data_IF_780202969905
#
_entry.id   IF_780202969905
#
_cell.length_a   1.000
_cell.length_b   1.000
_cell.length_c   1.000
_cell.angle_alpha   90.00
_cell.angle_beta   90.00
_cell.angle_gamma   90.00
#
_symmetry.space_group_name_H-M   'P 1'
#
loop_
_entity.id
_entity.type
_entity.pdbx_description
1 polymer ?
#
# COMPACT_ATOMS: atom_id res chain seq x y z
N UNK A 1 8.00 -13.70 13.50
CA UNK A 1 8.97 -12.62 12.67
C UNK A 1 9.12 -12.74 11.51
N UNK A 2 8.60 -11.85 10.20
CA UNK A 2 8.43 -11.84 9.00
C UNK A 2 9.76 -11.81 8.52
N UNK A 3 10.79 -12.63 8.29
CA UNK A 3 12.18 -12.07 7.34
C UNK A 3 12.01 -10.53 6.57
N UNK A 4 12.94 -9.93 7.19
CA UNK A 4 13.14 -8.67 6.26
C UNK A 4 13.50 -8.87 4.79
N UNK A 5 13.00 -8.26 3.55
CA UNK A 5 13.64 -8.78 2.58
C UNK A 5 14.92 -8.11 2.17
N UNK A 6 15.84 -9.15 1.54
CA UNK A 6 17.61 -9.20 1.56
C UNK A 6 17.89 -8.53 0.04
N UNK A 7 16.72 -7.96 -0.94
CA UNK A 7 17.14 -8.10 -2.14
C UNK A 7 17.57 -6.66 -2.40
N UNK A 8 17.67 -5.83 -1.27
CA UNK A 8 18.20 -4.40 -1.94
C UNK A 8 17.28 -3.78 -2.70
N UNK A 9 16.09 -4.28 -2.96
CA UNK A 9 15.21 -3.02 -3.83
C UNK A 9 14.76 -2.28 -3.04
N UNK A 10 14.78 -1.20 -3.58
CA UNK A 10 13.76 0.07 -3.17
C UNK A 10 12.49 0.45 -3.98
N UNK A 11 11.07 0.33 -3.20
CA UNK A 11 10.11 0.37 -3.44
C UNK A 11 9.66 1.35 -3.66
N UNK A 12 9.22 2.04 -4.60
CA UNK A 12 8.01 3.64 -4.68
C UNK A 12 6.82 3.16 -5.02
N UNK A 13 6.05 3.56 -4.04
CA UNK A 13 4.44 3.42 -4.27
C UNK A 13 4.11 5.22 -4.50
N UNK A 14 3.36 5.07 -5.61
CA UNK A 14 2.23 6.19 -5.73
C UNK A 14 1.14 6.45 -4.81
N UNK A 15 0.28 7.30 -4.58
CA UNK A 15 -0.88 7.44 -3.81
C UNK A 15 -2.36 7.08 -4.88
N UNK A 16 -2.17 7.15 -6.39
CA UNK A 16 -2.71 6.86 -7.51
C UNK A 16 -3.04 5.14 -6.92
N UNK A 17 -1.88 4.25 -7.11
CA UNK A 17 -2.36 3.19 -6.97
C UNK A 17 -2.75 2.55 -5.59
N UNK A 18 -2.87 3.27 -4.59
CA UNK A 18 -3.62 2.80 -3.28
C UNK A 18 -5.32 3.40 -3.63
N UNK A 19 -5.34 4.95 -4.45
CA UNK A 19 -6.62 4.95 -4.62
C UNK A 19 -7.35 4.13 -5.27
N UNK A 20 -6.62 3.42 -6.51
CA UNK A 20 -7.34 2.52 -7.33
C UNK A 20 -7.72 1.43 -6.67
N UNK A 21 -7.00 0.90 -5.64
CA UNK A 21 -6.88 -0.54 -5.28
C UNK A 21 -8.44 -0.18 -4.02
N UNK A 22 -8.42 1.02 -3.43
CA UNK A 22 -9.64 1.42 -2.55
C UNK A 22 -10.81 1.39 -3.46
N UNK A 23 -10.87 2.25 -4.37
CA UNK A 23 -11.87 2.18 -5.43
C UNK A 23 -12.54 0.90 -6.43
N UNK A 24 -11.65 -0.10 -6.45
CA UNK A 24 -11.86 -0.99 -7.16
C UNK A 24 -12.85 -2.54 -6.11
N UNK A 25 -12.55 -2.28 -4.69
CA UNK A 25 -12.82 -2.78 -4.05
C UNK A 25 -13.96 -2.59 -2.98
N UNK A 26 -14.12 -1.06 -3.49
CA UNK A 26 -15.14 -0.16 -2.73
C UNK A 26 -16.36 -0.75 -3.58
N UNK A 27 -16.25 -0.59 -4.94
CA UNK A 27 -17.38 -0.48 -6.12
C UNK A 27 -17.69 -2.41 -5.77
N UNK A 28 -16.99 -3.11 -6.12
CA UNK A 28 -16.76 -5.01 -5.99
C UNK A 28 -17.47 -5.30 -4.67
N UNK A 29 -17.72 -4.25 -3.53
CA UNK A 29 -17.87 -4.55 -2.47
C UNK A 29 -19.26 -3.84 -1.94
N UNK A 30 -20.26 -3.07 -3.18
CA UNK A 30 -21.38 -2.55 -2.97
C UNK A 30 -22.17 -3.18 -4.39
N UNK A 31 -21.59 -3.91 -5.16
CA UNK A 31 -22.31 -4.66 -6.06
C UNK A 31 -22.53 -5.61 -5.54
N UNK A 32 -21.95 -6.73 -4.74
CA UNK A 32 -22.28 -7.88 -4.10
C UNK A 32 -23.25 -7.53 -2.89
N UNK A 33 -23.24 -6.33 -2.60
CA UNK A 33 -24.61 -5.79 -1.57
C UNK A 33 -25.63 -6.39 -2.27
N UNK A 34 -26.51 -7.13 -1.67
CA UNK A 34 -28.10 -7.41 -2.42
C UNK A 34 -28.95 -5.92 -2.13
N UNK A 35 -29.48 -5.41 -3.03
CA UNK A 35 -30.28 -4.54 -3.52
C UNK A 35 -30.99 -4.31 -2.70
N UNK A 36 -31.25 -3.10 -1.47
CA UNK A 36 -31.95 -2.92 -0.18
C UNK A 36 -33.61 -2.72 -1.30
N UNK A 37 -34.51 -4.07 -1.73
CA UNK A 37 -35.42 -3.88 -2.40
C UNK A 37 -36.37 -4.45 -1.24
N UNK A 38 -37.07 -2.88 -0.48
CA UNK A 38 -38.32 -2.56 -0.13
C UNK A 38 -38.55 -3.28 1.26
N UNK A 39 -39.17 -2.57 2.56
CA UNK A 39 -39.80 -3.06 3.27
C UNK A 39 -41.49 -3.98 2.95
N UNK A 40 -40.85 -5.40 2.59
CA UNK A 40 -42.14 -5.65 2.88
C UNK A 40 -42.33 -7.18 3.99
N UNK A 41 -42.93 -6.75 5.07
CA UNK A 41 -43.69 -8.06 5.80
C UNK A 41 -42.99 -8.90 6.40
N UNK A 42 -43.30 -8.84 7.76
CA UNK A 42 -42.49 -9.69 8.84
C UNK A 42 -42.88 -11.70 8.60
N UNK A 43 -41.67 -12.40 8.62
CA UNK A 43 -41.95 -13.92 8.16
C UNK A 43 -40.21 -14.13 8.82
N UNK A 44 -40.03 -15.01 9.35
CA UNK A 44 -39.05 -15.62 9.75
C UNK A 44 -38.17 -16.18 8.97
N UNK A 45 -36.87 -15.99 9.34
CA UNK A 45 -35.95 -17.10 8.44
C UNK A 45 -34.57 -16.20 8.77
N UNK A 46 -33.72 -17.68 9.35
CA UNK A 46 -32.31 -17.69 9.33
C UNK A 46 -31.49 -16.47 9.41
N UNK A 47 -30.69 -16.38 10.46
CA UNK A 47 -29.66 -15.48 10.33
C UNK A 47 -28.35 -16.59 9.57
N UNK A 48 -28.06 -16.10 8.95
CA UNK A 48 -26.94 -16.40 7.26
C UNK A 48 -26.53 -15.28 8.23
N UNK A 49 -24.69 -15.43 8.14
CA UNK A 49 -24.01 -14.73 8.26
C UNK A 49 -23.24 -13.99 7.29
N UNK A 50 -23.13 -12.49 7.53
CA UNK A 50 -22.63 -11.69 6.40
C UNK A 50 -21.96 -12.60 5.33
N UNK A 51 -22.28 -12.68 4.00
CA UNK A 51 -21.19 -13.24 3.13
C UNK A 51 -19.28 -12.51 3.13
N UNK A 52 -18.60 -13.38 3.67
CA UNK A 52 -17.03 -12.95 3.32
C UNK A 52 -16.81 -11.82 2.57
N UNK A 53 -16.12 -10.61 2.70
CA UNK A 53 -15.34 -9.71 2.40
C UNK A 53 -14.80 -9.75 1.19
N UNK A 54 -15.42 -9.45 -0.16
CA UNK A 54 -15.02 -9.46 -1.85
C UNK A 54 -13.45 -9.04 -1.69
N UNK A 55 -12.66 -10.14 -2.11
CA UNK A 55 -11.93 -10.27 -2.63
C UNK A 55 -11.27 -9.64 -4.00
N UNK A 56 -10.63 -8.66 -4.04
CA UNK A 56 -10.18 -8.07 -5.54
C UNK A 56 -8.44 -8.43 -5.82
N UNK A 57 -8.42 -8.79 -7.14
CA UNK A 57 -7.36 -8.32 -7.84
C UNK A 57 -6.71 -7.65 -8.77
N UNK A 58 -5.85 -7.12 -8.89
CA UNK A 58 -4.94 -6.55 -10.64
C UNK A 58 -3.91 -6.76 -10.65
N UNK A 59 -3.33 -5.67 -11.55
CA UNK A 59 -1.86 -5.64 -11.95
C UNK A 59 -1.46 -4.34 -11.45
N UNK A 60 -0.22 -4.19 -10.78
CA UNK A 60 0.28 -2.82 -10.80
C UNK A 60 1.56 -3.07 -11.80
N UNK A 61 1.21 -1.15 -12.61
CA UNK A 61 2.34 -1.39 -13.58
C UNK A 61 3.49 0.21 -12.89
N UNK A 62 4.30 0.08 -13.72
CA UNK A 62 5.34 1.19 -13.44
C UNK A 62 6.71 1.03 -14.35
N UNK A 63 7.78 1.51 -13.33
CA UNK A 63 9.03 1.44 -14.19
C UNK A 63 10.02 0.82 -12.92
N UNK A 64 11.21 0.17 -13.39
CA UNK A 64 12.24 -0.13 -13.18
C UNK A 64 13.53 0.61 -13.49
N UNK A 65 14.22 0.94 -12.70
CA UNK A 65 15.81 1.76 -12.71
C UNK A 65 16.44 1.04 -11.81
N UNK A 66 17.40 0.59 -12.68
CA UNK A 66 18.14 -0.24 -11.51
C UNK A 66 17.55 -1.17 -10.72
N UNK A 67 18.10 -0.60 -9.43
CA UNK A 67 17.36 -1.71 -8.19
C UNK A 67 16.24 -1.05 -7.57
N UNK A 68 15.44 0.38 -8.01
CA UNK A 68 14.56 1.23 -7.61
C UNK A 68 13.48 0.78 -8.65
N UNK A 69 12.17 0.36 -7.59
CA UNK A 69 11.35 0.28 -8.43
C UNK A 69 10.11 0.71 -8.14
N UNK A 70 10.09 1.94 -8.84
CA UNK A 70 8.37 3.11 -9.25
C UNK A 70 7.26 2.39 -10.08
N UNK A 71 6.58 2.36 -8.59
CA UNK A 71 4.74 1.51 -8.69
C UNK A 71 4.15 3.18 -8.94
N UNK A 72 3.28 3.17 -10.24
CA UNK A 72 3.02 4.16 -11.10
C UNK A 72 1.40 4.32 -10.77
N UNK A 73 0.84 3.47 -11.38
CA UNK A 73 -0.65 2.46 -11.55
C UNK A 73 -0.95 1.49 -11.06
N UNK A 74 -2.33 1.29 -11.66
CA UNK A 74 -3.04 -0.14 -11.17
C UNK A 74 -4.16 -0.62 -12.29
N UNK A 75 -4.28 -1.59 -12.48
CA UNK A 75 -5.41 -1.62 -13.46
C UNK A 75 -6.49 -3.28 -12.84
N UNK A 76 -7.41 -3.31 -13.13
CA UNK A 76 -8.43 -4.82 -12.54
C UNK A 76 -7.80 -5.53 -13.52
N UNK A 77 -7.79 -7.17 -12.58
CA UNK A 77 -7.54 -8.51 -13.30
C UNK A 77 -9.07 -9.48 -13.17
N UNK A 78 -9.15 -9.82 -14.24
CA UNK A 78 -9.75 -11.17 -14.13
C UNK A 78 -9.34 -12.32 -13.71
N UNK A 79 -9.58 -12.53 -12.34
CA UNK A 79 -9.08 -13.59 -11.99
C UNK A 79 -10.30 -14.55 -10.97
N UNK A 80 -10.30 -16.01 -11.32
CA UNK A 80 -11.48 -16.62 -10.49
C UNK A 80 -10.77 -17.24 -9.54
N UNK A 81 -10.88 -16.93 -8.50
CA UNK A 81 -10.16 -17.76 -7.33
C UNK A 81 -10.30 -19.40 -7.34
N UNK A 82 -11.64 -19.41 -7.70
CA UNK A 82 -12.49 -20.84 -7.44
C UNK A 82 -11.86 -21.97 -8.08
N UNK A 83 -11.48 -21.45 -9.55
CA UNK A 83 -10.54 -22.27 -10.12
C UNK A 83 -9.10 -21.87 -10.73
N UNK A 84 -8.45 -21.12 -9.97
CA UNK A 84 -7.40 -20.34 -9.68
C UNK A 84 -6.82 -19.74 -11.19
N UNK A 85 -8.17 -19.51 -12.25
CA UNK A 85 -7.96 -19.32 -13.58
C UNK A 85 -7.46 -17.86 -14.03
N UNK A 86 -6.55 -17.69 -14.47
CA UNK A 86 -6.50 -15.94 -14.88
C UNK A 86 -6.33 -15.88 -16.51
N UNK A 87 -7.21 -15.01 -16.85
CA UNK A 87 -7.91 -14.02 -18.09
C UNK A 87 -6.52 -13.64 -19.03
N UNK A 88 -5.38 -14.51 -19.39
CA UNK A 88 -4.09 -13.91 -20.12
C UNK A 88 -4.96 -13.17 -20.96
N UNK A 89 -5.87 -13.66 -22.01
CA UNK A 89 -6.50 -12.43 -23.33
C UNK A 89 -6.65 -11.12 -22.42
N UNK A 90 -7.15 -11.07 -21.43
CA UNK A 90 -7.98 -10.17 -21.01
C UNK A 90 -6.70 -8.90 -20.64
N UNK A 91 -6.14 -9.64 -19.57
CA UNK A 91 -4.47 -8.89 -19.42
C UNK A 91 -3.72 -8.28 -20.73
N UNK A 92 -3.35 -9.53 -21.43
CA UNK A 92 -2.70 -9.05 -22.98
C UNK A 92 -3.31 -7.99 -23.47
N UNK A 93 -4.89 -7.86 -23.43
CA UNK A 93 -5.49 -6.50 -24.06
C UNK A 93 -4.69 -5.20 -23.32
N UNK A 94 -5.52 -5.33 -22.39
CA UNK A 94 -5.38 -4.37 -20.96
C UNK A 94 -3.53 -4.11 -21.11
N UNK A 95 -2.72 -4.99 -21.66
CA UNK A 95 -1.13 -4.47 -21.41
C UNK A 95 -0.79 -3.73 -22.78
N UNK A 96 -1.57 -3.57 -23.89
CA UNK A 96 -1.37 -3.43 -24.97
C UNK A 96 -2.27 -2.23 -24.73
N UNK A 97 -3.22 -1.86 -24.44
CA UNK A 97 -3.56 -0.33 -24.65
C UNK A 97 -2.69 0.51 -23.05
N UNK A 98 -2.46 0.15 -21.71
CA UNK A 98 -1.79 0.85 -21.21
C UNK A 98 -0.02 1.13 -21.87
N UNK A 99 0.64 0.42 -22.49
CA UNK A 99 1.63 0.67 -23.51
C UNK A 99 1.70 1.75 -24.74
N UNK A 100 0.28 1.77 -25.10
CA UNK A 100 -0.07 2.96 -25.95
C UNK A 100 0.11 4.48 -25.38
N UNK A 101 -0.19 4.13 -24.30
CA UNK A 101 -0.30 5.66 -23.94
C UNK A 101 0.79 5.94 -23.09
N UNK A 102 1.25 4.71 -21.93
CA UNK A 102 2.84 4.53 -21.57
C UNK A 102 3.63 3.62 -21.71
N UNK A 103 4.50 4.10 -23.35
CA UNK A 103 5.36 3.02 -23.55
C UNK A 103 6.34 2.33 -22.69
N UNK A 104 6.93 3.19 -21.88
CA UNK A 104 8.10 3.09 -20.76
C UNK A 104 7.57 2.22 -19.57
N UNK A 105 5.79 1.92 -19.37
CA UNK A 105 5.29 1.35 -18.30
C UNK A 105 5.87 -0.35 -18.47
N UNK A 106 5.87 -1.05 -17.73
CA UNK A 106 5.63 -2.63 -17.90
C UNK A 106 4.68 -3.21 -16.49
N UNK A 107 4.51 -4.69 -16.64
CA UNK A 107 3.85 -5.14 -15.39
C UNK A 107 5.00 -5.31 -14.50
N UNK A 108 5.41 -4.83 -13.38
CA UNK A 108 6.16 -4.76 -11.91
C UNK A 108 5.34 -6.12 -11.34
N UNK A 109 3.70 -6.10 -11.16
CA UNK A 109 3.29 -7.60 -10.53
C UNK A 109 2.02 -6.97 -10.30
N UNK A 110 1.30 -7.41 -8.92
CA UNK A 110 0.05 -7.88 -9.02
C UNK A 110 -0.26 -6.92 -7.20
N UNK A 111 -1.71 -6.99 -7.44
CA UNK A 111 -2.12 -6.52 -6.14
C UNK A 111 -3.38 -7.23 -5.36
N UNK A 112 -3.58 -7.62 -4.59
CA UNK A 112 -5.38 -7.71 -4.11
C UNK A 112 -5.67 -7.13 -2.23
N UNK A 113 -6.69 -7.46 -2.06
CA UNK A 113 -7.03 -7.04 -0.82
C UNK A 113 -7.21 -8.48 0.30
N UNK A 114 -6.74 -7.94 1.27
CA UNK A 114 -7.22 -8.47 2.22
C UNK A 114 -6.10 -8.53 3.77
N UNK A 115 -6.66 -9.24 4.86
CA UNK A 115 -5.46 -9.56 5.85
C UNK A 115 -4.21 -9.52 5.72
N UNK A 116 -4.00 -10.58 5.45
CA UNK A 116 -2.61 -10.86 5.23
C UNK A 116 -2.38 -11.99 4.26
N UNK A 117 -1.08 -12.40 3.40
CA UNK A 117 -1.00 -13.12 2.54
C UNK A 117 -1.35 -14.68 2.53
N UNK A 118 -1.90 -15.03 1.33
CA UNK A 118 -2.50 -16.54 1.79
C UNK A 118 -1.34 -17.57 1.00
N UNK A 119 -1.58 -18.81 1.00
CA UNK A 119 -1.07 -19.72 0.30
C UNK A 119 -2.11 -19.68 -1.13
N UNK A 120 -3.34 -19.52 -1.16
CA UNK A 120 -3.70 -19.14 -2.59
C UNK A 120 -3.24 -17.85 -3.17
N UNK A 121 -2.47 -17.33 -2.96
CA UNK A 121 -1.80 -15.92 -3.77
C UNK A 121 -0.46 -16.29 -4.28
N UNK A 122 -0.07 -17.66 -4.03
CA UNK A 122 1.15 -17.97 -4.28
C UNK A 122 0.90 -18.82 -5.62
N UNK A 123 -0.36 -18.98 -6.14
CA UNK A 123 -0.67 -19.68 -7.02
C UNK A 123 -1.29 -18.35 -8.26
N UNK A 124 -2.00 -17.53 -7.80
CA UNK A 124 -1.73 -16.74 -8.99
C UNK A 124 -0.24 -15.41 -8.72
N UNK A 125 0.71 -15.47 -7.86
CA UNK A 125 2.05 -15.46 -8.55
C UNK A 125 2.76 -15.77 -9.41
N UNK A 126 2.77 -16.92 -9.15
CA UNK A 126 3.34 -18.21 -10.32
C UNK A 126 2.63 -18.08 -11.41
N UNK A 127 1.37 -17.76 -12.00
CA UNK A 127 0.71 -17.25 -12.92
C UNK A 127 0.82 -16.47 -13.88
N UNK A 128 1.54 -15.24 -12.99
CA UNK A 128 2.59 -13.84 -13.46
C UNK A 128 3.54 -14.00 -13.46
N UNK A 129 4.51 -14.77 -13.13
CA UNK A 129 5.76 -15.29 -13.05
C UNK A 129 6.07 -15.50 -14.69
N UNK A 130 5.25 -16.10 -15.42
CA UNK A 130 5.72 -16.15 -16.80
C UNK A 130 5.46 -14.74 -17.83
N UNK A 131 4.89 -13.96 -16.92
CA UNK A 131 5.21 -12.04 -17.81
C UNK A 131 6.33 -10.97 -17.16
N UNK A 132 5.97 -11.49 -15.83
CA UNK A 132 7.78 -11.04 -15.09
C UNK A 132 8.15 -12.02 -14.06
N UNK A 133 9.61 -12.09 -14.36
CA UNK A 133 10.49 -13.11 -13.45
C UNK A 133 10.40 -13.19 -11.62
N UNK A 134 10.41 -11.79 -11.63
CA UNK A 134 10.06 -11.39 -10.49
C UNK A 134 8.75 -10.11 -9.73
N UNK A 135 7.56 -10.59 -10.07
CA UNK A 135 6.47 -10.12 -9.82
C UNK A 135 6.65 -10.00 -8.16
N UNK A 136 6.29 -7.85 -7.86
CA UNK A 136 5.81 -7.72 -6.86
C UNK A 136 4.04 -7.71 -6.27
N UNK A 137 4.29 -7.97 -5.18
CA UNK A 137 3.11 -8.17 -4.68
C UNK A 137 2.47 -7.51 -3.62
N UNK A 138 1.80 -6.39 -4.01
CA UNK A 138 0.84 -5.39 -2.98
C UNK A 138 -0.76 -5.70 -2.68
N UNK A 139 -0.40 -5.70 -1.08
CA UNK A 139 -1.32 -6.06 -0.63
C UNK A 139 -2.52 -4.96 0.43
N UNK A 140 -3.02 -4.55 0.13
CA UNK A 140 -4.15 -3.72 1.00
C UNK A 140 -4.94 -4.10 1.77
N UNK A 141 -5.13 -4.03 3.18
CA UNK A 141 -5.97 -4.08 3.78
C UNK A 141 -7.41 -3.17 3.80
N UNK A 142 -8.20 -3.75 3.75
CA UNK A 142 -9.01 -3.02 3.63
C UNK A 142 -9.98 -2.81 5.28
N UNK A 143 -9.38 -3.27 6.11
CA UNK A 143 -10.19 -3.62 7.38
C UNK A 143 -9.47 -2.42 8.47
N UNK A 144 -10.78 -1.95 8.68
CA UNK A 144 -10.09 -0.32 9.21
C UNK A 144 -10.05 -0.07 11.06
N UNK A 145 -8.15 -0.73 11.19
CA UNK A 145 -8.06 -0.73 12.24
C UNK A 145 -7.71 0.98 12.88
N UNK A 146 -8.88 1.83 13.49
CA UNK A 146 -8.34 2.95 14.15
C UNK A 146 -7.23 3.36 15.11
N UNK A 147 -6.62 2.19 15.79
CA UNK A 147 -5.66 2.12 16.34
C UNK A 147 -3.83 2.07 15.70
N UNK A 148 -4.10 1.65 14.39
CA UNK A 148 -3.03 1.80 13.59
C UNK A 148 -2.60 3.18 13.02
N UNK A 149 -1.41 3.38 13.04
CA UNK A 149 -1.31 4.72 12.05
C UNK A 149 -0.95 4.80 11.05
N UNK A 150 -0.26 3.27 10.69
CA UNK A 150 0.44 3.41 9.22
C UNK A 150 -0.60 2.80 8.49
N UNK A 151 0.09 3.16 7.19
CA UNK A 151 -0.70 2.63 6.70
C UNK A 151 -1.39 1.42 6.07
N UNK A 152 -2.85 0.57 5.74
CA UNK A 152 -2.81 -0.55 5.66
C UNK A 152 -2.31 -0.97 4.41
N UNK A 153 -1.21 -1.02 3.53
CA UNK A 153 -0.20 -1.15 2.65
C UNK A 153 1.18 -1.79 2.71
N UNK A 154 0.86 -3.61 2.46
CA UNK A 154 2.35 -4.13 2.11
C UNK A 154 2.81 -4.74 0.93
N UNK A 155 4.18 -4.66 0.80
CA UNK A 155 4.64 -4.59 -0.69
C UNK A 155 5.19 -6.49 0.13
N UNK A 156 5.43 -7.14 -0.79
CA UNK A 156 5.91 -8.45 -0.97
C UNK A 156 6.34 -9.06 -1.96
N UNK A 157 7.96 -9.14 -1.62
CA UNK A 157 8.79 -9.77 -2.56
C UNK A 157 8.54 -11.52 -2.47
N UNK A 158 8.94 -12.19 -3.39
CA UNK A 158 9.45 -13.64 -3.84
C UNK A 158 10.74 -13.86 -3.03
N UNK A 159 10.59 -15.08 -2.30
CA UNK A 159 12.34 -15.39 -2.21
C UNK A 159 12.38 -16.86 -2.05
N UNK A 160 13.25 -17.23 -2.54
CA UNK A 160 13.06 -19.28 -2.72
C UNK A 160 14.41 -19.35 -1.79
N UNK A 161 13.29 -20.59 -1.03
CA UNK A 161 13.60 -20.97 0.83
C UNK A 161 13.89 -22.16 0.29
N UNK A 162 14.62 -22.80 1.12
CA UNK A 162 14.49 -24.18 1.15
C UNK A 162 14.06 -24.32 3.03
N UNK A 163 12.89 -25.45 2.31
CA UNK A 163 12.69 -25.81 3.85
C UNK A 163 12.23 -27.20 3.61
N UNK A 164 12.95 -28.02 4.76
CA UNK A 164 12.80 -29.88 4.64
C UNK A 164 13.65 -30.03 3.29
N UNK A 165 14.50 -29.46 2.77
CA UNK A 165 15.53 -29.78 1.02
C UNK A 165 14.31 -29.32 0.55
N UNK A 166 13.38 -29.00 0.24
CA UNK A 166 12.40 -28.57 -0.74
C UNK A 166 12.95 -27.09 -1.00
N UNK A 167 13.32 -26.86 -2.29
CA UNK A 167 12.85 -25.16 -2.50
C UNK A 167 11.55 -24.85 -2.82
N UNK A 168 11.00 -23.98 -1.52
CA UNK A 168 9.64 -23.22 -1.94
C UNK A 168 9.95 -21.68 -2.14
N UNK A 169 8.82 -21.08 -2.41
CA UNK A 169 9.07 -19.71 -3.28
C UNK A 169 7.98 -19.30 -1.52
N UNK A 170 8.38 -17.87 -1.21
CA UNK A 170 7.92 -17.22 0.17
C UNK A 170 7.69 -15.99 -0.10
N UNK A 171 6.70 -15.72 0.29
CA UNK A 171 6.43 -14.32 0.81
C UNK A 171 7.32 -13.03 1.65
N UNK A 172 8.22 -12.65 1.34
CA UNK A 172 8.89 -11.49 2.30
C UNK A 172 8.33 -10.60 1.94
N UNK A 173 8.51 -9.50 3.54
CA UNK A 173 8.11 -8.26 3.10
C UNK A 173 9.23 -7.11 2.75
N UNK A 174 8.80 -5.89 1.95
CA UNK A 174 9.46 -5.08 1.92
C UNK A 174 9.75 -3.78 1.93
N UNK A 175 10.25 -2.91 2.54
CA UNK A 175 10.05 -1.44 2.87
C UNK A 175 10.11 -0.65 1.47
N UNK A 176 8.38 0.07 1.50
CA UNK A 176 8.42 1.21 0.47
C UNK A 176 8.36 2.39 1.39
N UNK A 177 8.19 3.33 0.06
CA UNK A 177 8.37 4.60 0.39
C UNK A 177 7.12 5.24 -0.35
N UNK A 178 6.38 6.09 -0.02
CA UNK A 178 5.54 7.26 -0.75
C UNK A 178 5.86 7.93 -1.79
N UNK A 179 5.82 8.00 -2.89
CA UNK A 179 6.56 8.94 -3.94
C UNK A 179 5.03 9.27 -4.53
N UNK A 180 5.43 11.06 -4.60
CA UNK A 180 4.09 11.64 -5.33
C UNK A 180 4.72 12.66 -6.12
N UNK A 181 4.43 12.87 -7.69
CA UNK A 181 4.31 13.87 -8.59
C UNK A 181 3.91 14.88 -7.27
N UNK A 182 4.45 16.64 -8.13
CA UNK A 182 3.92 17.40 -7.71
C UNK A 182 2.21 17.46 -7.89
N UNK A 183 2.21 17.56 -8.96
CA UNK A 183 0.81 17.39 -9.43
C UNK A 183 -0.54 16.19 -8.45
N UNK A 184 0.09 15.44 -8.46
CA UNK A 184 -0.26 13.94 -7.74
C UNK A 184 -0.14 14.54 -6.04
N UNK A 185 0.80 14.96 -5.40
CA UNK A 185 0.82 15.94 -3.85
C UNK A 185 -0.21 16.91 -3.76
N UNK A 186 -0.20 17.55 -4.57
CA UNK A 186 -1.44 19.08 -4.95
C UNK A 186 -2.88 18.46 -4.39
N UNK A 187 -2.93 17.65 -5.51
CA UNK A 187 -4.41 16.66 -5.36
C UNK A 187 -4.70 16.01 -4.02
N UNK A 188 -3.70 15.32 -3.83
CA UNK A 188 -3.92 14.35 -2.40
C UNK A 188 -4.06 14.96 -1.39
N UNK A 189 -2.83 16.51 -1.10
CA UNK A 189 -3.72 17.91 -0.37
C UNK A 189 -4.85 18.18 -0.09
N UNK A 190 -5.60 18.69 -1.62
CA UNK A 190 -6.89 19.24 -2.18
C UNK A 190 -7.89 18.10 -1.40
N UNK A 191 -7.78 16.73 -1.57
CA UNK A 191 -8.83 15.89 -1.19
C UNK A 191 -8.67 15.50 0.48
N UNK A 192 -7.60 15.44 0.69
CA UNK A 192 -7.53 15.52 2.52
C UNK A 192 -8.04 16.60 3.37
N UNK A 193 -8.05 17.72 2.70
CA UNK A 193 -8.73 19.05 3.31
C UNK A 193 -10.02 19.53 2.87
N UNK A 194 -10.62 18.60 1.87
CA UNK A 194 -12.17 18.79 1.67
C UNK A 194 -12.90 18.72 2.82
N UNK A 195 -13.35 19.98 3.62
CA UNK A 195 -14.05 19.71 4.39
C UNK A 195 -15.76 19.86 3.97
N UNK A 196 -16.79 19.19 4.04
CA UNK A 196 -17.90 19.29 4.34
C UNK A 196 -18.41 20.66 4.67
N UNK A 197 -18.15 21.92 3.87
CA UNK A 197 -18.61 23.24 4.24
C UNK A 197 -18.15 24.11 3.23
N UNK A 198 -19.29 25.23 2.65
CA UNK A 198 -19.84 25.98 1.75
C UNK A 198 -18.53 26.67 1.29
N UNK A 199 -18.60 26.89 -0.17
CA UNK A 199 -18.43 28.21 -0.59
C UNK A 199 -17.30 28.88 -1.23
N UNK A 200 -16.74 28.45 -2.06
CA UNK A 200 -15.06 29.30 -2.78
C UNK A 200 -15.09 30.36 -2.40
N UNK A 201 -14.11 31.02 -1.90
CA UNK A 201 -13.39 31.91 -1.14
C UNK A 201 -12.64 32.22 -1.13
N UNK A 202 -11.64 33.01 -1.42
CA UNK A 202 -9.54 33.16 -1.31
C UNK A 202 -9.30 32.45 -0.14
N UNK A 203 -10.18 33.44 0.69
CA UNK A 203 -9.85 33.13 2.02
C UNK A 203 -10.16 31.63 2.46
N UNK A 204 -11.27 30.94 2.46
CA UNK A 204 -10.68 29.51 2.11
C UNK A 204 -9.58 28.44 1.81
N UNK A 205 -9.19 29.48 0.46
CA UNK A 205 -7.62 28.89 0.06
C UNK A 205 -6.64 29.07 0.86
N UNK A 206 -6.61 30.41 1.65
CA UNK A 206 -5.81 30.50 2.52
C UNK A 206 -6.16 29.81 3.83
N UNK A 207 -6.97 29.26 4.45
CA UNK A 207 -7.42 29.15 5.46
C UNK A 207 -6.98 27.36 5.76
N UNK A 208 -7.37 26.58 4.55
CA UNK A 208 -7.04 25.39 4.00
C UNK A 208 -5.38 25.31 4.20
N UNK A 209 -4.30 26.20 3.52
CA UNK A 209 -3.11 25.91 3.54
C UNK A 209 -2.38 26.29 4.74
N UNK A 210 -2.76 27.41 5.96
CA UNK A 210 -2.77 27.34 7.13
C UNK A 210 -2.71 26.56 8.17
N UNK A 211 -4.20 26.18 7.80
CA UNK A 211 -4.44 23.89 8.37
C UNK A 211 -3.74 23.04 8.13
N UNK A 212 -3.63 22.87 6.85
CA UNK A 212 -1.97 22.33 5.94
C UNK A 212 -0.80 22.14 6.97
N UNK A 213 -0.13 23.25 6.79
CA UNK A 213 0.87 24.01 7.37
C UNK A 213 0.74 23.60 8.98
N UNK A 214 -0.36 23.86 9.79
CA UNK A 214 -0.38 23.37 11.04
C UNK A 214 -0.39 22.08 11.34
N UNK A 215 -0.93 21.23 10.60
CA UNK A 215 -1.23 19.63 10.79
C UNK A 215 -0.03 19.21 10.58
N UNK A 216 0.76 19.83 9.74
CA UNK A 216 2.68 19.27 9.17
C UNK A 216 3.12 19.85 10.38
N UNK A 217 3.14 20.91 11.07
CA UNK A 217 4.10 21.18 12.19
C UNK A 217 3.19 19.95 13.44
N UNK A 218 1.79 19.99 13.54
CA UNK A 218 1.88 19.07 14.74
C UNK A 218 2.05 17.77 14.60
N UNK A 219 2.40 17.45 13.34
CA UNK A 219 2.66 16.01 13.12
C UNK A 219 4.30 15.77 13.48
N UNK A 220 4.85 17.04 13.01
CA UNK A 220 6.29 16.58 13.22
C UNK A 220 6.54 16.89 14.91
N UNK A 221 5.85 17.68 15.64
CA UNK A 221 6.17 18.17 17.07
C UNK A 221 5.56 16.59 17.60
N UNK A 222 4.69 15.95 17.08
CA UNK A 222 4.54 14.72 17.89
C UNK A 222 5.50 13.37 17.27
N UNK A 223 6.05 14.10 16.32
CA UNK A 223 7.34 12.90 15.80
C UNK A 223 8.57 13.31 16.91
N UNK A 224 8.60 14.57 16.74
CA UNK A 224 9.76 14.70 18.07
C UNK A 224 9.67 14.38 19.38
N UNK A 225 8.46 14.46 19.65
CA UNK A 225 7.91 13.81 21.01
C UNK A 225 8.20 12.49 21.15
N UNK A 226 7.95 11.44 20.45
CA UNK A 226 8.54 10.39 20.24
C UNK A 226 9.90 9.93 20.20
N UNK A 227 10.64 11.06 19.63
CA UNK A 227 12.02 10.87 19.97
C UNK A 227 12.47 11.29 21.30
N UNK A 228 12.09 12.41 21.89
CA UNK A 228 12.40 12.59 23.40
C UNK A 228 11.77 11.45 24.37
N UNK A 229 11.06 11.06 24.06
CA UNK A 229 10.33 9.51 25.07
C UNK A 229 11.37 8.62 24.66
N UNK A 230 12.11 8.04 23.20
CA UNK A 230 12.61 7.35 23.46
C UNK A 230 14.48 7.43 24.25
N UNK A 231 14.95 8.88 23.45
CA UNK A 231 16.11 9.39 24.18
C UNK A 231 16.40 9.42 26.24
N UNK A 232 14.68 10.04 26.52
CA UNK A 232 14.46 9.50 27.81
C UNK A 232 14.64 8.44 28.22
N UNK A 233 13.88 7.47 27.68
CA UNK A 233 13.77 6.33 27.79
C UNK A 233 15.33 5.26 28.19
N UNK A 234 16.01 5.66 26.82
CA UNK A 234 17.44 5.56 26.94
C UNK A 234 18.05 5.70 27.90
N UNK A 235 18.35 7.00 28.40
CA UNK A 235 18.95 7.67 29.63
C UNK A 235 18.24 7.20 30.73
N UNK A 236 17.33 6.73 31.06
CA UNK A 236 16.52 5.26 32.59
C UNK A 236 17.05 3.88 32.13
N UNK A 237 18.17 3.38 31.09
CA UNK A 237 18.32 2.16 30.87
C UNK A 237 16.99 1.50 30.63
N UNK A 238 16.23 1.80 29.81
CA UNK A 238 14.71 1.01 29.45
C UNK A 238 14.97 0.31 28.30
N UNK A 239 16.19 0.64 27.49
CA UNK A 239 16.21 0.53 26.11
C UNK A 239 17.44 0.52 26.11
N UNK A 240 17.74 -0.33 24.59
CA UNK A 240 19.16 -0.81 24.58
C UNK A 240 19.61 0.12 23.59
N UNK A 241 21.05 0.60 24.15
CA UNK A 241 21.78 1.56 23.59
C UNK A 241 22.05 0.99 22.74
N UNK A 242 21.69 1.58 21.43
CA UNK A 242 22.34 1.48 20.00
C UNK A 242 23.48 2.62 19.62
N UNK A 243 25.06 1.78 19.62
CA UNK A 243 26.08 2.26 19.67
C UNK A 243 26.03 2.96 18.56
N UNK A 244 25.49 3.24 17.17
CA UNK A 244 25.42 3.66 15.75
C UNK A 244 24.73 5.28 15.48
N UNK A 245 23.80 5.38 16.83
CA UNK A 245 23.62 6.76 16.98
C UNK A 245 24.26 7.78 17.81
N UNK A 246 25.14 7.33 18.19
CA UNK A 246 26.36 8.35 19.30
C UNK A 246 27.23 8.50 18.36
N UNK A 247 27.38 8.04 17.44
CA UNK A 247 28.94 8.15 16.01
C UNK A 247 28.45 9.20 15.45
N UNK A 248 26.93 9.38 15.07
CA UNK A 248 26.70 10.01 13.97
C UNK A 248 26.45 11.66 15.13
N UNK A 249 25.83 11.91 16.24
CA UNK A 249 25.61 13.00 16.71
C UNK A 249 27.32 13.51 17.21
N UNK A 250 28.33 12.44 17.63
CA UNK A 250 29.70 12.79 18.08
C UNK A 250 30.37 13.67 16.26
N UNK A 251 30.36 12.89 15.85
CA UNK A 251 31.00 13.45 14.11
C UNK A 251 30.40 14.55 14.17
N UNK A 252 29.09 15.08 14.13
CA UNK A 252 28.18 16.88 13.62
C UNK A 252 28.77 17.51 14.88
N UNK A 253 28.96 17.08 16.21
CA UNK A 253 29.65 18.41 17.15
C UNK A 253 31.21 18.33 16.91
N UNK A 254 31.59 17.92 16.73
CA UNK A 254 33.16 17.77 15.90
C UNK A 254 33.09 18.83 14.89
N UNK A 255 32.31 19.03 13.99
CA UNK A 255 32.27 19.56 12.83
C UNK A 255 31.72 20.86 13.17
N UNK A 256 31.31 21.20 14.05
CA UNK A 256 30.41 22.80 14.23
C UNK A 256 31.29 23.16 15.49
N UNK A 257 31.88 22.84 15.82
CA UNK A 257 33.48 23.52 16.63
C UNK A 257 34.64 24.35 15.97
N UNK A 258 35.01 23.80 14.87
CA UNK A 258 35.95 24.81 14.11
C UNK A 258 35.43 25.28 12.69
#
# INVERSE_FOLDING_TARGET
MASSSSSGLTFKLHPLVIVNISDHYTRVKSQSQPPHSASSNGGDSATSPPPPPPRVFGCVIGVQRGRTVEIFNSFELLYDPSNHSLDRAFLEKKQELYKKVFPNFYILGWYSTGNDAQESDMLIHKALMDINESPVYVLLNPSINHAQKDLPVSIYESELHVIDGIPQLIFVRSSYTIETVEAERISVDHVAHLKPSDGGSAATQLAAHLTGIHSAIKMLNSRIRVLHHYLLAMQKGMCFYFVDGQRYLEKKYEKSVF
#
